data_IF_703675194504
#
_entry.id   IF_703675194504
#
_cell.length_a   1.000
_cell.length_b   1.000
_cell.length_c   1.000
_cell.angle_alpha   90.00
_cell.angle_beta   90.00
_cell.angle_gamma   90.00
#
_symmetry.space_group_name_H-M   'P 1'
#
loop_
_entity.id
_entity.type
_entity.pdbx_description
1 polymer ?
#
# COMPACT_ATOMS: atom_id res chain seq x y z
N UNK A 1 -7.09 -15.29 -18.38
CA UNK A 1 -5.77 -15.28 -19.20
C UNK A 1 -5.00 -16.35 -18.90
N UNK A 2 -4.71 -16.96 -20.21
CA UNK A 2 -3.97 -17.22 -19.98
C UNK A 2 -2.15 -17.11 -20.23
N UNK A 3 -1.50 -17.91 -19.38
CA UNK A 3 0.20 -17.05 -19.39
C UNK A 3 0.64 -15.72 -18.88
N UNK A 4 -0.66 -15.06 -18.47
CA UNK A 4 -0.48 -13.84 -17.48
C UNK A 4 0.26 -14.34 -16.18
N UNK A 5 1.45 -13.48 -15.99
CA UNK A 5 2.65 -13.71 -14.56
C UNK A 5 1.74 -11.99 -13.72
N UNK A 6 1.58 -12.77 -12.38
CA UNK A 6 1.22 -11.91 -11.50
C UNK A 6 2.16 -11.33 -11.17
N UNK A 7 2.41 -9.77 -11.25
CA UNK A 7 3.81 -9.40 -10.49
C UNK A 7 3.61 -9.45 -8.39
N UNK A 8 3.84 -10.22 -7.62
CA UNK A 8 4.01 -10.00 -5.97
C UNK A 8 4.83 -8.52 -6.05
N UNK A 9 3.75 -7.16 -5.47
CA UNK A 9 4.47 -6.39 -5.52
C UNK A 9 5.24 -6.19 -4.16
N UNK A 10 4.82 -7.05 -3.17
CA UNK A 10 5.37 -6.90 -1.56
C UNK A 10 6.85 -7.51 -0.82
N UNK A 11 7.46 -7.95 -2.22
CA UNK A 11 8.91 -8.24 -2.10
C UNK A 11 9.79 -6.87 -2.87
N UNK A 12 9.59 -6.18 -3.14
CA UNK A 12 10.27 -5.33 -3.60
C UNK A 12 10.71 -4.16 -2.49
N UNK A 13 12.04 -3.91 -1.78
CA UNK A 13 12.71 -2.87 -1.51
C UNK A 13 12.77 -1.42 -2.04
N UNK A 14 11.44 -1.33 -2.42
CA UNK A 14 11.48 -0.17 -3.20
C UNK A 14 9.79 0.04 -3.57
N UNK A 15 9.08 0.75 -2.69
CA UNK A 15 7.88 0.75 -2.55
C UNK A 15 7.73 2.09 -3.32
N UNK A 16 8.68 2.96 -3.16
CA UNK A 16 8.70 3.91 -4.59
C UNK A 16 9.39 4.20 -5.52
N UNK A 17 9.19 2.92 -6.17
CA UNK A 17 9.51 2.65 -7.58
C UNK A 17 8.61 2.63 -8.84
N UNK A 18 9.19 3.53 -9.98
CA UNK A 18 8.71 4.04 -10.98
C UNK A 18 7.75 2.48 -11.78
N UNK A 19 6.28 1.97 -11.97
CA UNK A 19 5.76 1.44 -12.53
C UNK A 19 6.73 0.75 -13.78
N UNK A 20 6.82 1.69 -14.55
CA UNK A 20 6.90 1.85 -16.03
C UNK A 20 8.90 1.16 -16.17
N UNK A 21 9.32 1.02 -14.57
CA UNK A 21 10.35 0.29 -14.39
C UNK A 21 10.42 -1.59 -14.51
N UNK A 22 8.87 -1.56 -13.76
CA UNK A 22 8.68 -2.84 -13.24
C UNK A 22 8.17 -3.60 -15.11
N UNK A 23 7.19 -2.90 -15.86
CA UNK A 23 7.24 -3.15 -17.36
C UNK A 23 7.83 -3.37 -17.74
N UNK A 24 9.05 -2.37 -17.62
CA UNK A 24 10.31 -2.86 -18.64
C UNK A 24 11.70 -3.98 -17.66
N UNK A 25 11.57 -4.77 -16.62
CA UNK A 25 12.04 -5.55 -15.99
C UNK A 25 11.41 -6.94 -16.58
N UNK A 26 9.95 -6.66 -17.12
CA UNK A 26 8.80 -7.77 -17.35
C UNK A 26 9.09 -7.67 -18.93
N UNK A 27 9.81 -7.75 -19.75
CA UNK A 27 9.85 -8.13 -21.28
C UNK A 27 9.16 -6.97 -22.13
N UNK A 28 8.97 -6.01 -21.57
CA UNK A 28 8.61 -4.45 -22.59
C UNK A 28 9.92 -3.86 -22.73
N UNK A 29 10.24 -3.10 -23.80
CA UNK A 29 11.03 -1.97 -23.98
C UNK A 29 10.30 -0.71 -23.46
N UNK A 30 10.83 -0.13 -22.74
CA UNK A 30 9.89 1.13 -22.52
C UNK A 30 10.92 2.68 -22.11
N UNK A 31 10.15 3.19 -22.70
CA UNK A 31 11.53 4.34 -23.12
C UNK A 31 10.22 6.08 -22.46
N UNK A 32 10.96 6.42 -21.37
CA UNK A 32 9.97 7.63 -20.81
C UNK A 32 10.66 9.34 -21.53
N UNK A 33 9.49 9.88 -21.73
CA UNK A 33 10.64 11.41 -22.01
C UNK A 33 9.85 11.72 -21.04
N UNK A 34 9.49 13.45 -21.17
CA UNK A 34 9.46 14.41 -19.90
C UNK A 34 7.61 13.58 -20.07
N UNK A 35 6.99 13.92 -21.01
CA UNK A 35 5.44 13.91 -20.92
C UNK A 35 4.87 12.66 -21.17
N UNK A 36 5.58 11.63 -21.67
CA UNK A 36 4.95 10.19 -22.48
C UNK A 36 5.83 9.33 -22.21
N UNK A 37 5.05 8.18 -22.35
CA UNK A 37 5.54 6.61 -22.13
C UNK A 37 5.31 5.92 -23.37
N UNK A 38 6.38 5.44 -23.88
CA UNK A 38 6.54 4.49 -25.29
C UNK A 38 6.24 3.36 -24.50
N UNK A 39 5.85 2.31 -24.99
CA UNK A 39 5.79 0.54 -24.68
C UNK A 39 5.60 -0.04 -25.80
N UNK A 40 6.85 -0.90 -26.10
CA UNK A 40 6.59 -1.74 -27.13
C UNK A 40 7.02 -3.14 -26.67
N UNK A 41 6.53 -3.89 -27.43
CA UNK A 41 6.90 -5.67 -27.18
C UNK A 41 8.55 -6.09 -27.74
N UNK A 42 9.25 -6.75 -26.85
CA UNK A 42 10.73 -7.26 -27.62
C UNK A 42 10.68 -8.08 -28.44
N UNK A 43 9.36 -8.50 -28.58
CA UNK A 43 9.13 -9.87 -29.49
C UNK A 43 8.91 -9.25 -31.06
N UNK A 44 9.23 -10.04 -31.94
CA UNK A 44 8.82 -10.37 -32.79
C UNK A 44 6.74 -10.38 -33.49
N UNK A 45 6.18 -9.25 -33.41
CA UNK A 45 4.69 -9.82 -33.62
C UNK A 45 4.32 -9.01 -34.69
N UNK A 46 3.08 -9.95 -35.59
CA UNK A 46 2.96 -9.10 -36.76
C UNK A 46 1.62 -8.20 -35.92
N UNK A 47 2.19 -6.70 -36.94
CA UNK A 47 0.88 -5.66 -36.87
C UNK A 47 1.69 -4.59 -36.01
N UNK A 48 0.76 -4.26 -34.79
CA UNK A 48 1.16 -2.97 -33.86
C UNK A 48 1.88 -3.99 -32.81
N UNK A 49 3.24 -3.08 -32.20
CA UNK A 49 3.68 -3.73 -31.50
C UNK A 49 3.43 -2.71 -30.09
N UNK A 50 2.93 -2.43 -29.67
CA UNK A 50 1.87 -1.61 -28.63
C UNK A 50 1.52 -2.66 -27.86
N UNK A 51 1.59 -3.05 -26.53
CA UNK A 51 0.84 -3.76 -25.77
C UNK A 51 -0.35 -2.89 -25.62
N UNK A 52 -1.75 -3.73 -25.00
CA UNK A 52 -2.61 -3.28 -23.99
C UNK A 52 -2.42 -3.08 -22.67
N UNK A 53 -2.57 -1.91 -22.67
CA UNK A 53 -2.42 -1.62 -21.18
C UNK A 53 -3.61 -1.08 -20.55
N UNK A 54 -4.35 -1.41 -19.43
CA UNK A 54 -5.85 -1.00 -18.57
C UNK A 54 -4.87 -0.43 -17.19
N UNK A 55 -5.91 0.36 -16.72
CA UNK A 55 -5.55 0.59 -15.49
C UNK A 55 -6.85 0.63 -14.91
N UNK A 56 -7.22 -0.25 -13.61
CA UNK A 56 -8.95 -0.52 -13.16
C UNK A 56 -9.62 -0.75 -14.25
N UNK A 57 -9.53 -1.44 -14.85
CA UNK A 57 -10.07 -2.04 -16.11
C UNK A 57 -10.47 -1.33 -17.25
N UNK A 58 -9.98 -0.24 -17.48
CA UNK A 58 -9.85 0.92 -18.13
C UNK A 58 -8.75 1.19 -19.05
N UNK A 59 -9.02 0.61 -20.50
CA UNK A 59 -8.51 0.78 -21.57
C UNK A 59 -7.35 2.23 -21.69
N UNK A 60 -5.78 2.62 -22.00
CA UNK A 60 -5.40 3.62 -22.14
C UNK A 60 -5.09 3.76 -23.75
N UNK A 61 -5.61 3.02 -24.36
CA UNK A 61 -5.47 3.51 -26.26
C UNK A 61 -4.37 4.10 -26.53
N UNK A 62 -3.36 3.41 -25.96
CA UNK A 62 -1.44 3.66 -26.81
C UNK A 62 -1.26 5.14 -26.23
N UNK A 63 -1.78 6.10 -25.40
CA UNK A 63 -1.78 6.62 -24.14
C UNK A 63 -1.20 6.77 -22.69
N UNK A 64 -0.06 6.15 -22.78
CA UNK A 64 0.45 5.99 -21.83
C UNK A 64 1.31 7.35 -20.69
N UNK A 65 1.22 7.99 -21.08
CA UNK A 65 1.08 9.64 -20.23
C UNK A 65 1.01 9.06 -18.18
N UNK A 66 -0.45 9.08 -18.21
CA UNK A 66 -0.92 8.19 -16.69
C UNK A 66 0.46 7.05 -16.01
N UNK A 67 0.82 6.65 -16.69
CA UNK A 67 1.92 5.76 -16.06
C UNK A 67 3.03 6.33 -15.64
N UNK A 68 3.93 7.98 -15.92
CA UNK A 68 4.88 8.28 -15.62
C UNK A 68 4.85 8.71 -13.83
N UNK A 69 3.69 9.15 -13.32
CA UNK A 69 3.53 9.22 -11.97
C UNK A 69 3.29 8.37 -11.05
N UNK A 70 2.64 7.08 -11.78
CA UNK A 70 2.43 5.42 -11.08
C UNK A 70 3.62 4.98 -10.43
N UNK A 71 3.32 4.92 -9.21
CA UNK A 71 4.19 3.75 -8.28
C UNK A 71 3.68 2.41 -7.97
N UNK A 72 4.95 1.81 -7.48
CA UNK A 72 3.99 0.35 -6.96
C UNK A 72 3.50 0.75 -5.43
N UNK A 73 3.34 1.17 -4.31
CA UNK A 73 2.53 1.97 -3.47
C UNK A 73 1.52 1.97 -3.98
N UNK A 74 0.79 2.63 -4.93
CA UNK A 74 -0.14 3.02 -5.40
C UNK A 74 -1.18 1.89 -5.96
N UNK A 75 -0.31 1.05 -6.29
CA UNK A 75 -1.12 -0.18 -6.72
C UNK A 75 -1.38 -1.13 -5.36
N UNK A 76 -2.44 -1.89 -5.94
CA UNK A 76 -2.77 -3.14 -5.61
C UNK A 76 -2.01 -4.13 -6.13
N UNK A 77 -2.73 -4.54 -7.12
CA UNK A 77 -2.17 -5.84 -8.07
C UNK A 77 -1.88 -4.90 -9.56
N UNK A 78 -1.00 -6.08 -10.35
CA UNK A 78 -0.16 -5.83 -11.68
C UNK A 78 -0.22 -7.39 -12.12
N UNK A 79 -0.75 -7.35 -13.66
CA UNK A 79 -0.75 -8.89 -14.34
C UNK A 79 -0.14 -8.40 -15.84
N UNK A 80 1.20 -8.95 -15.63
CA UNK A 80 1.62 -8.99 -17.09
C UNK A 80 1.58 -10.06 -18.27
N UNK A 81 1.00 -10.12 -18.99
CA UNK A 81 1.26 -10.87 -20.25
C UNK A 81 2.14 -10.63 -21.36
N UNK A 82 3.21 -11.52 -22.12
CA UNK A 82 3.70 -11.27 -23.04
C UNK A 82 2.81 -11.54 -24.20
N UNK A 83 1.70 -12.67 -24.04
CA UNK A 83 1.37 -13.17 -25.31
C UNK A 83 -0.10 -12.21 -24.88
N UNK A 84 -0.97 -12.70 -26.32
CA UNK A 84 -2.04 -12.23 -26.74
C UNK A 84 -3.17 -12.41 -25.80
N UNK A 85 -3.75 -12.12 -25.14
CA UNK A 85 -5.41 -12.30 -25.39
C UNK A 85 -6.49 -12.45 -26.45
N UNK A 86 -7.61 -12.94 -25.92
CA UNK A 86 -8.48 -12.71 -27.33
C UNK A 86 -8.92 -11.05 -27.00
N UNK A 87 -9.09 -10.50 -28.45
CA UNK A 87 -9.24 -8.76 -28.43
C UNK A 87 -8.04 -8.04 -27.77
N UNK A 88 -6.92 -8.60 -26.99
CA UNK A 88 -5.95 -7.77 -27.32
C UNK A 88 -4.59 -7.45 -28.08
N UNK A 89 -4.03 -6.92 -27.65
CA UNK A 89 -2.80 -6.99 -28.95
C UNK A 89 -1.77 -7.86 -29.09
N UNK A 90 -1.34 -8.24 -30.25
CA UNK A 90 -0.24 -9.23 -30.20
C UNK A 90 0.74 -8.68 -29.37
N UNK A 91 1.37 -7.42 -29.12
CA UNK A 91 2.08 -7.31 -28.58
C UNK A 91 2.05 -7.96 -26.83
N UNK A 92 1.17 -7.99 -26.27
CA UNK A 92 0.44 -8.55 -25.35
C UNK A 92 0.01 -7.85 -24.33
N UNK A 93 -0.14 -7.95 -22.72
CA UNK A 93 -1.66 -7.03 -21.97
C UNK A 93 -1.13 -6.83 -20.75
N UNK A 94 -1.18 -5.52 -20.55
CA UNK A 94 -0.85 -5.14 -19.20
C UNK A 94 -1.73 -4.62 -18.39
N UNK A 95 -2.23 -5.09 -17.05
CA UNK A 95 -3.32 -4.93 -16.32
C UNK A 95 -2.61 -4.23 -15.02
N UNK A 96 -3.19 -2.75 -14.56
CA UNK A 96 -2.81 -2.39 -13.48
C UNK A 96 -3.99 -1.84 -12.30
N UNK A 97 -4.00 -2.55 -11.55
CA UNK A 97 -5.02 -1.85 -10.59
C UNK A 97 -4.53 -1.18 -9.24
N UNK A 98 -5.44 -0.15 -9.30
CA UNK A 98 -4.80 1.10 -8.35
C UNK A 98 -5.64 0.54 -6.41
N UNK A 99 -4.98 0.92 -5.54
CA UNK A 99 -5.45 0.53 -3.99
C UNK A 99 -6.32 0.83 -3.97
N UNK A 100 -6.90 1.93 -4.24
CA UNK A 100 -8.24 2.59 -4.15
C UNK A 100 -9.68 2.57 -5.52
N UNK A 101 -9.13 1.83 -6.26
CA UNK A 101 -10.39 1.27 -7.31
C UNK A 101 -11.09 2.18 -7.94
N UNK A 102 -10.53 3.50 -7.78
CA UNK A 102 -11.40 4.79 -8.38
C UNK A 102 -10.93 5.08 -9.94
N UNK A 103 -9.79 4.15 -10.24
CA UNK A 103 -9.29 5.29 -11.63
C UNK A 103 -8.03 6.16 -10.98
N UNK A 104 -7.15 6.62 -11.94
CA UNK A 104 -6.71 7.44 -11.63
C UNK A 104 -7.76 9.02 -12.00
N UNK A 105 -8.38 9.73 -11.04
CA UNK A 105 -8.72 10.89 -11.42
C UNK A 105 -7.67 11.79 -12.26
N UNK A 106 -8.78 12.16 -13.30
CA UNK A 106 -7.51 13.12 -14.74
C UNK A 106 -7.65 14.31 -13.88
N UNK A 107 -6.25 14.66 -13.89
CA UNK A 107 -5.53 15.73 -12.87
C UNK A 107 -6.09 16.72 -14.05
N UNK A 108 -7.69 17.78 -13.14
CA UNK A 108 -7.47 18.78 -13.12
C UNK A 108 -7.03 19.82 -12.42
N UNK A 109 -6.61 20.63 -12.86
CA UNK A 109 -5.88 21.52 -11.73
C UNK A 109 -6.14 22.34 -10.84
N UNK A 110 -6.38 21.05 -9.95
CA UNK A 110 -6.79 21.50 -8.59
C UNK A 110 -5.30 21.08 -7.96
N UNK A 111 -4.85 22.12 -7.54
CA UNK A 111 -3.23 22.07 -6.57
C UNK A 111 -3.76 21.12 -5.69
N UNK A 112 -3.75 19.63 -5.62
CA UNK A 112 -3.46 19.21 -4.12
C UNK A 112 -2.17 19.36 -3.55
N UNK A 113 -2.80 20.24 -2.31
CA UNK A 113 -2.03 20.56 -1.37
C UNK A 113 -0.84 19.45 -0.72
N UNK A 114 -0.18 18.89 -1.04
CA UNK A 114 0.57 17.83 -0.41
C UNK A 114 0.75 18.60 0.85
N UNK A 115 0.16 18.18 1.93
CA UNK A 115 0.19 18.61 3.38
C UNK A 115 1.59 17.99 3.75
N UNK A 116 1.89 17.16 3.29
CA UNK A 116 2.84 15.97 3.50
C UNK A 116 4.35 16.22 3.18
N UNK A 117 4.92 17.16 3.41
CA UNK A 117 6.21 17.19 3.13
C UNK A 117 6.59 16.80 3.82
N UNK A 118 8.15 15.50 3.67
CA UNK A 118 8.77 15.04 4.99
C UNK A 118 8.78 15.30 6.38
N UNK A 119 8.23 14.17 7.18
CA UNK A 119 7.82 14.22 8.53
C UNK A 119 6.99 13.72 8.87
N UNK A 120 7.41 12.64 9.27
CA UNK A 120 6.26 11.72 10.02
C UNK A 120 4.91 11.30 9.45
N UNK A 121 4.69 10.15 9.48
CA UNK A 121 2.76 9.71 8.87
C UNK A 121 1.78 10.85 10.18
N UNK A 122 0.66 11.25 9.20
CA UNK A 122 -0.02 12.24 10.21
C UNK A 122 -0.56 10.50 11.02
N UNK A 123 -0.99 11.12 12.65
CA UNK A 123 -1.16 10.03 13.37
C UNK A 123 -2.48 9.46 12.98
N UNK A 124 -2.82 8.29 12.23
CA UNK A 124 -3.71 7.15 12.26
C UNK A 124 -4.76 7.18 13.63
N UNK A 125 -5.63 7.53 13.71
CA UNK A 125 -6.93 7.16 14.67
C UNK A 125 -6.57 5.10 14.69
N UNK A 126 -6.40 4.84 15.71
CA UNK A 126 -6.95 3.41 16.32
C UNK A 126 -8.31 2.51 15.59
N UNK A 127 -7.58 2.05 14.54
CA UNK A 127 -8.58 1.53 14.39
C UNK A 127 -8.75 -0.38 15.05
N UNK A 128 -9.84 -0.78 15.67
CA UNK A 128 -9.90 -1.62 16.45
C UNK A 128 -9.87 -2.89 15.45
N UNK A 129 -9.59 -4.03 15.15
CA UNK A 129 -9.58 -4.73 14.36
C UNK A 129 -11.19 -5.74 15.30
N UNK A 130 -12.17 -5.67 14.08
CA UNK A 130 -13.58 -6.77 15.18
C UNK A 130 -12.80 -7.87 14.49
N UNK A 131 -12.13 -8.43 15.59
CA UNK A 131 -12.03 -9.75 16.52
C UNK A 131 -13.27 -11.27 16.43
N UNK A 132 -13.22 -11.99 15.87
CA UNK A 132 -14.12 -13.00 15.89
C UNK A 132 -14.22 -14.05 16.74
N UNK A 133 -12.85 -13.99 17.82
CA UNK A 133 -12.77 -14.65 18.53
C UNK A 133 -11.64 -14.03 19.89
N UNK A 134 -12.02 -13.37 20.71
CA UNK A 134 -11.00 -13.10 21.93
C UNK A 134 -10.79 -13.95 22.79
N UNK A 135 -10.96 -15.10 22.21
CA UNK A 135 -10.85 -16.25 23.60
C UNK A 135 -10.09 -17.45 22.97
N UNK A 136 -9.64 -17.19 21.85
CA UNK A 136 -8.60 -18.08 20.52
C UNK A 136 -7.29 -17.71 21.44
N UNK A 137 -6.90 -19.03 20.72
CA UNK A 137 -5.27 -19.38 21.33
C UNK A 137 -3.93 -17.81 20.41
N UNK A 138 -4.42 -17.56 18.84
CA UNK A 138 -3.77 -16.81 18.40
C UNK A 138 -4.44 -15.40 18.81
N UNK A 139 -5.49 -14.73 19.14
CA UNK A 139 -6.00 -13.75 19.94
C UNK A 139 -4.78 -13.92 21.51
N UNK A 140 -5.55 -14.51 22.09
CA UNK A 140 -4.08 -14.43 23.33
C UNK A 140 -3.09 -14.33 23.34
N UNK A 141 -2.17 -15.03 22.05
CA UNK A 141 -0.79 -14.24 21.65
C UNK A 141 -0.99 -13.40 21.05
N UNK A 142 -1.69 -12.57 19.97
CA UNK A 142 -1.08 -11.68 19.05
C UNK A 142 -2.45 -10.67 18.77
N UNK A 143 -3.19 -11.13 19.43
CA UNK A 143 -4.78 -9.79 19.55
C UNK A 143 -3.90 -8.46 20.60
N UNK A 144 -4.79 -7.24 19.91
CA UNK A 144 -4.55 -6.37 20.62
C UNK A 144 -5.72 -5.80 20.70
N UNK A 145 -5.82 -5.37 22.25
CA UNK A 145 -7.24 -5.09 22.68
C UNK A 145 -7.27 -3.92 22.72
N UNK A 146 -6.44 -2.85 22.59
CA UNK A 146 -6.69 -1.45 22.72
C UNK A 146 -5.20 -1.00 22.44
N UNK A 147 -5.44 0.24 21.87
CA UNK A 147 -4.22 1.05 21.51
C UNK A 147 -4.77 2.67 21.70
N UNK A 148 -3.64 3.64 22.52
CA UNK A 148 -4.38 4.81 22.83
C UNK A 148 -3.43 5.72 22.09
N UNK A 149 -2.90 6.43 21.26
CA UNK A 149 -2.12 7.43 21.03
C UNK A 149 -1.96 8.58 21.52
N UNK A 150 -0.74 9.67 21.70
CA UNK A 150 -0.99 11.10 21.63
C UNK A 150 -1.30 11.24 23.55
N UNK A 151 -1.15 10.21 24.47
CA UNK A 151 -1.20 10.32 26.24
C UNK A 151 -0.17 11.60 26.42
N UNK A 152 -0.66 12.28 27.06
CA UNK A 152 0.37 13.36 27.63
C UNK A 152 -0.32 13.36 29.16
N UNK A 153 0.71 13.40 30.22
CA UNK A 153 0.61 12.86 32.03
C UNK A 153 -0.20 14.56 32.16
N UNK A 154 -1.07 14.23 33.11
CA UNK A 154 -1.56 15.31 33.79
C UNK A 154 -0.22 16.41 34.47
N UNK A 155 -0.33 17.34 35.55
CA UNK A 155 0.78 18.14 35.88
C UNK A 155 1.22 17.41 37.48
N UNK A 156 0.70 16.14 37.36
CA UNK A 156 1.89 15.25 38.01
C UNK A 156 2.35 14.50 37.66
N UNK A 157 2.38 13.93 36.82
CA UNK A 157 3.46 13.20 35.92
C UNK A 157 1.99 11.68 35.77
N UNK A 158 0.82 11.66 35.99
CA UNK A 158 0.24 10.42 35.75
C UNK A 158 -0.34 10.58 34.73
N UNK A 159 -0.63 9.35 34.10
CA UNK A 159 -1.49 8.95 32.90
C UNK A 159 -2.89 7.88 33.43
N UNK A 160 -3.94 8.23 33.27
CA UNK A 160 -4.95 7.62 32.97
C UNK A 160 -5.99 7.21 31.92
N UNK A 161 -5.97 6.24 31.97
CA UNK A 161 -6.87 5.24 30.87
C UNK A 161 -7.77 4.16 30.69
N UNK A 162 -8.56 4.07 30.34
CA UNK A 162 -9.21 3.21 30.11
C UNK A 162 -9.60 1.66 29.17
N UNK A 163 -9.46 0.51 29.04
CA UNK A 163 -9.15 -0.45 27.80
C UNK A 163 -10.89 -1.22 27.90
N UNK A 164 -11.28 -1.52 26.84
CA UNK A 164 -12.22 -2.03 26.76
C UNK A 164 -11.86 -3.72 27.49
N UNK A 165 -12.80 -4.56 28.48
CA UNK A 165 -12.49 -5.39 29.01
C UNK A 165 -13.52 -6.61 28.71
N UNK A 166 -12.05 -7.52 27.75
CA UNK A 166 -12.88 -9.11 26.88
C UNK A 166 -12.83 -10.21 28.15
N UNK A 167 -12.49 -10.09 28.85
CA UNK A 167 -12.75 -11.20 29.99
C UNK A 167 -11.38 -12.10 30.37
N UNK A 168 -10.07 -10.94 29.63
CA UNK A 168 -8.84 -11.63 30.23
C UNK A 168 -8.13 -11.50 31.53
N UNK A 169 -8.02 -12.31 32.26
CA UNK A 169 -7.49 -12.43 33.14
C UNK A 169 -5.77 -11.96 33.57
N UNK A 170 -5.15 -11.67 32.37
CA UNK A 170 -3.70 -10.62 32.26
C UNK A 170 -3.48 -10.34 31.15
N UNK A 171 -2.96 -9.21 31.23
CA UNK A 171 -3.03 -8.19 29.81
C UNK A 171 -1.63 -7.20 29.82
N UNK A 172 -1.09 -7.74 29.14
CA UNK A 172 0.47 -7.26 28.80
C UNK A 172 0.05 -5.54 28.42
N UNK A 173 0.59 -4.76 28.72
CA UNK A 173 0.53 -3.46 28.53
C UNK A 173 1.91 -3.18 28.18
N UNK A 174 2.33 -2.16 26.51
CA UNK A 174 3.14 -1.71 26.04
C UNK A 174 3.70 -0.44 26.29
N UNK A 175 4.03 0.32 26.30
CA UNK A 175 4.44 1.73 26.62
C UNK A 175 5.27 2.51 26.56
N UNK A 176 5.19 2.86 24.82
CA UNK A 176 6.06 3.22 23.94
C UNK A 176 5.90 5.10 23.94
N UNK A 177 7.55 5.67 23.77
CA UNK A 177 7.05 7.46 24.11
C UNK A 177 8.21 8.17 23.79
N UNK A 178 8.66 9.01 23.84
CA UNK A 178 9.75 10.55 24.25
C UNK A 178 9.63 11.19 25.04
N UNK A 179 10.55 11.42 25.90
CA UNK A 179 10.58 12.80 26.31
C UNK A 179 10.67 14.12 25.86
N UNK A 180 10.13 14.82 26.34
CA UNK A 180 10.52 16.54 25.68
C UNK A 180 11.84 17.03 25.43
N UNK A 181 13.06 16.14 25.74
CA UNK A 181 14.27 16.23 25.85
C UNK A 181 14.54 15.42 23.94
N UNK A 182 14.12 14.35 23.83
CA UNK A 182 13.65 13.40 22.81
C UNK A 182 14.68 12.11 23.46
N UNK A 183 14.39 11.68 24.31
CA UNK A 183 14.60 10.53 25.05
C UNK A 183 13.74 9.17 24.54
N UNK A 184 14.21 8.16 23.90
CA UNK A 184 13.57 7.13 23.84
C UNK A 184 13.09 6.46 25.08
N UNK A 185 11.57 5.55 24.99
CA UNK A 185 11.22 5.20 26.43
C UNK A 185 10.48 3.91 25.87
N UNK A 186 10.34 3.01 26.49
CA UNK A 186 9.55 1.76 26.28
C UNK A 186 10.09 1.07 27.24
N UNK A 187 8.84 0.57 28.08
CA UNK A 187 8.32 -0.48 29.08
C UNK A 187 7.23 -1.12 28.51
N UNK A 188 7.44 -2.18 29.27
CA UNK A 188 6.17 -3.43 28.97
C UNK A 188 5.72 -3.81 30.45
N UNK A 189 4.89 -3.66 31.04
CA UNK A 189 3.86 -4.21 32.10
C UNK A 189 3.05 -5.45 32.24
N UNK A 190 2.72 -6.15 33.19
CA UNK A 190 2.20 -7.18 33.17
C UNK A 190 1.06 -7.11 34.13
N UNK A 191 -0.20 -6.75 33.87
CA UNK A 191 -1.12 -6.55 34.73
C UNK A 191 -2.01 -7.87 34.70
N UNK A 192 -2.36 -8.16 36.28
CA UNK A 192 -3.84 -8.86 36.49
C UNK A 192 -4.52 -8.26 36.81
N UNK A 193 -6.35 -8.76 35.97
CA UNK A 193 -7.27 -7.60 35.99
C UNK A 193 -8.04 -8.23 36.83
N UNK A 194 -7.85 -9.63 37.67
CA UNK A 194 -8.46 -10.61 38.79
C UNK A 194 -8.48 -9.72 39.88
N UNK A 195 -9.35 -9.81 40.27
CA UNK A 195 -9.74 -9.01 41.93
C UNK A 195 -9.36 -10.53 42.80
#
# INVERSE_FOLDING_TARGET
>A
MHGAKYINLVEFDFQNEPIVSIIRKNGFDVVTTFDNVFIKTRRIVPGNSVPSVYIDNMPLFDDFKTLLNLRVLDLEDMYISRMPNPGDSPAGTIKIFTRNGQGLSTIGDDYQTIDNLFGFSIPKEYYQPNYINTTSNTFLKFGTIHWIPNLTPNDEGELTFKVPNYGSDNVKIYIEGMSAEGYLWSKVESINLKK
#
